data_IF_124932106238
#
_entry.id   IF_124932106238
#
_cell.length_a   1.000
_cell.length_b   1.000
_cell.length_c   1.000
_cell.angle_alpha   90.00
_cell.angle_beta   90.00
_cell.angle_gamma   90.00
#
_symmetry.space_group_name_H-M   'P 1'
#
loop_
_entity.id
_entity.type
_entity.pdbx_description
1 polymer ?
#
# COMPACT_ATOMS: atom_id res chain seq x y z
N UNK A 1 25.52 31.29 27.92
CA UNK A 1 24.92 30.51 27.03
C UNK A 1 24.56 29.29 28.27
N UNK A 2 23.12 29.64 28.91
CA UNK A 2 22.36 28.73 29.83
C UNK A 2 22.18 27.51 28.88
N UNK A 3 22.57 26.32 29.25
CA UNK A 3 22.13 25.18 29.02
C UNK A 3 20.41 24.18 29.37
N UNK A 4 19.29 25.01 28.74
CA UNK A 4 18.42 24.36 29.44
C UNK A 4 18.34 22.76 29.18
N UNK A 5 18.28 22.51 30.69
CA UNK A 5 18.33 20.62 30.89
C UNK A 5 16.75 20.79 30.68
N UNK A 6 16.24 19.97 29.61
CA UNK A 6 15.34 19.17 29.61
C UNK A 6 14.73 18.13 30.84
N UNK A 7 15.03 18.27 31.71
CA UNK A 7 14.58 17.07 32.34
C UNK A 7 13.27 16.55 32.60
N UNK A 8 13.05 16.13 31.82
CA UNK A 8 11.45 14.90 31.79
C UNK A 8 11.73 13.49 32.40
N UNK A 9 11.23 13.55 33.51
CA UNK A 9 11.18 12.27 34.47
C UNK A 9 10.68 10.85 33.74
N UNK A 10 10.04 11.36 32.80
CA UNK A 10 9.51 10.13 32.07
C UNK A 10 10.14 9.16 30.85
N UNK A 11 11.39 10.48 30.56
CA UNK A 11 12.48 9.66 29.70
C UNK A 11 13.32 9.19 30.55
N UNK A 12 13.45 8.49 31.58
CA UNK A 12 14.39 7.33 32.44
C UNK A 12 14.13 6.27 32.65
N UNK A 13 12.54 6.04 32.03
CA UNK A 13 11.96 4.91 32.35
C UNK A 13 13.13 3.99 31.06
N UNK A 14 13.33 2.42 31.45
CA UNK A 14 13.90 1.80 30.64
C UNK A 14 13.00 1.34 29.69
N UNK A 15 13.24 1.75 28.15
CA UNK A 15 12.43 0.97 27.38
C UNK A 15 12.77 -0.08 27.32
N UNK A 16 11.28 -1.43 27.01
CA UNK A 16 11.57 -2.18 26.70
C UNK A 16 10.62 -2.90 25.58
N UNK A 17 10.93 -3.72 25.02
CA UNK A 17 9.89 -4.40 23.85
C UNK A 17 8.61 -5.04 24.78
N UNK A 18 7.28 -4.85 24.10
CA UNK A 18 5.92 -4.82 24.23
C UNK A 18 5.88 -6.46 23.97
N UNK A 19 5.38 -6.91 24.84
CA UNK A 19 4.91 -8.43 24.21
C UNK A 19 3.65 -8.58 23.48
N UNK A 20 3.28 -9.98 23.07
CA UNK A 20 2.49 -10.38 22.44
C UNK A 20 1.48 -9.79 22.98
N UNK A 21 0.90 -9.92 23.96
CA UNK A 21 -0.73 -9.86 24.39
C UNK A 21 -0.81 -8.21 24.51
N UNK A 22 0.46 -7.54 24.74
CA UNK A 22 0.36 -6.22 24.98
C UNK A 22 0.08 -5.09 23.19
N UNK A 23 0.27 -5.70 22.19
CA UNK A 23 -0.14 -5.40 21.18
C UNK A 23 -1.13 -5.25 20.56
N UNK A 24 -2.52 -5.48 21.09
CA UNK A 24 -3.83 -5.71 21.15
C UNK A 24 -4.39 -5.87 19.65
N UNK A 25 -3.61 -7.13 18.75
CA UNK A 25 -3.80 -7.88 18.12
C UNK A 25 -5.07 -7.92 17.41
N UNK A 26 -6.06 -7.23 16.75
CA UNK A 26 -7.50 -7.51 16.12
C UNK A 26 -7.42 -8.57 15.89
N UNK A 27 -8.88 -9.89 16.05
CA UNK A 27 -9.44 -10.95 15.36
C UNK A 27 -9.53 -10.46 13.76
N UNK A 28 -9.66 -11.54 12.75
CA UNK A 28 -10.01 -11.50 11.29
C UNK A 28 -11.40 -10.54 11.50
N UNK A 29 -12.25 -11.38 12.32
CA UNK A 29 -13.69 -10.61 12.18
C UNK A 29 -13.51 -9.26 12.77
N UNK A 30 -13.13 -8.68 13.62
CA UNK A 30 -13.02 -7.15 14.17
C UNK A 30 -12.02 -5.94 12.86
N UNK A 31 -11.32 -6.86 12.43
CA UNK A 31 -10.67 -6.27 11.27
C UNK A 31 -11.55 -5.86 10.12
N UNK A 32 -12.35 -7.49 9.72
CA UNK A 32 -13.63 -7.35 9.09
C UNK A 32 -14.86 -6.35 9.18
N UNK A 33 -14.57 -6.17 10.54
CA UNK A 33 -16.11 -5.27 11.12
C UNK A 33 -15.35 -3.58 11.03
N UNK A 34 -14.43 -3.49 10.60
CA UNK A 34 -13.50 -2.00 10.91
C UNK A 34 -13.95 -1.08 9.71
N UNK A 35 -13.73 -0.22 9.95
CA UNK A 35 -13.81 1.31 8.83
C UNK A 35 -12.58 1.26 8.47
N UNK A 36 -12.38 0.77 6.93
CA UNK A 36 -11.14 0.67 6.67
C UNK A 36 -10.42 2.10 6.15
N UNK A 37 -9.55 2.40 5.73
CA UNK A 37 -8.60 3.02 4.99
C UNK A 37 -9.39 3.37 3.38
N UNK A 38 -9.84 4.09 3.03
CA UNK A 38 -10.32 4.14 1.31
C UNK A 38 -8.97 3.88 0.62
N UNK A 39 -8.59 2.95 0.89
CA UNK A 39 -7.46 2.56 -0.03
C UNK A 39 -7.11 1.57 -0.61
N UNK A 40 -7.21 0.58 -2.16
CA UNK A 40 -7.39 -0.28 -3.01
C UNK A 40 -5.89 -0.19 -3.40
N UNK A 41 -5.54 -1.47 -3.16
CA UNK A 41 -4.21 -1.62 -3.89
C UNK A 41 -3.85 -2.53 -4.87
N UNK A 42 -3.98 -1.99 -5.91
CA UNK A 42 -3.80 -2.71 -7.51
C UNK A 42 -2.50 -3.51 -8.00
N UNK A 43 -2.33 -4.58 -8.00
CA UNK A 43 -1.46 -5.81 -8.46
C UNK A 43 -1.57 -6.20 -10.00
N UNK A 44 -1.18 -5.39 -10.82
CA UNK A 44 -1.24 -5.67 -12.29
C UNK A 44 0.08 -6.47 -13.22
N UNK A 45 -0.49 -7.58 -12.91
CA UNK A 45 0.81 -8.64 -13.62
C UNK A 45 1.81 -9.27 -12.81
N UNK A 46 1.91 -9.04 -11.25
CA UNK A 46 2.53 -9.43 -10.18
C UNK A 46 3.37 -10.98 -10.40
N UNK A 47 4.98 -11.13 -10.98
CA UNK A 47 5.29 -12.67 -11.49
C UNK A 47 5.09 -13.04 -9.90
N UNK A 48 5.78 -12.85 -8.59
CA UNK A 48 6.16 -13.19 -7.60
C UNK A 48 4.91 -13.07 -6.00
N UNK A 49 4.11 -14.60 -6.29
CA UNK A 49 3.46 -14.64 -4.87
C UNK A 49 3.67 -14.19 -3.91
N UNK A 50 5.18 -14.02 -3.48
CA UNK A 50 5.77 -13.50 -1.86
C UNK A 50 5.43 -12.36 -2.32
N UNK A 51 5.74 -11.57 -2.90
CA UNK A 51 5.75 -9.81 -3.06
C UNK A 51 4.20 -9.97 -2.92
N UNK A 52 3.23 -10.77 -3.46
CA UNK A 52 1.52 -10.18 -3.18
C UNK A 52 1.44 -10.79 -2.10
N UNK A 53 1.71 -11.77 -1.14
CA UNK A 53 1.72 -12.13 0.74
C UNK A 53 2.34 -10.71 1.24
N UNK A 54 3.25 -10.52 0.81
CA UNK A 54 3.67 -9.31 1.44
C UNK A 54 3.01 -7.77 1.40
N UNK A 55 2.66 -7.62 0.10
CA UNK A 55 1.45 -6.97 -0.16
C UNK A 55 -0.15 -6.47 0.71
N UNK A 56 -0.36 -7.93 0.97
CA UNK A 56 -1.62 -7.99 2.06
C UNK A 56 -1.22 -7.80 3.40
N UNK A 57 0.37 -8.40 3.40
CA UNK A 57 0.49 -7.93 5.28
C UNK A 57 0.61 -6.34 5.50
N UNK A 58 1.28 -5.73 3.97
CA UNK A 58 1.04 -4.43 4.77
C UNK A 58 -0.48 -3.96 4.59
N UNK A 59 -1.50 -3.99 3.54
CA UNK A 59 -2.32 -3.98 3.55
C UNK A 59 -3.38 -3.68 4.66
N UNK A 60 -3.19 -5.32 5.50
CA UNK A 60 -3.81 -5.18 6.98
C UNK A 60 -2.86 -4.81 8.17
N UNK A 61 -2.04 -4.51 7.84
CA UNK A 61 -1.26 -3.17 8.90
C UNK A 61 -1.99 -2.14 8.91
N UNK A 62 -2.15 -1.23 7.68
CA UNK A 62 -2.37 0.32 7.02
C UNK A 62 -4.16 -0.02 7.08
N UNK A 63 -4.91 -1.50 7.73
CA UNK A 63 -6.40 -1.28 7.48
C UNK A 63 -6.81 -1.08 6.77
N UNK A 64 -6.79 -1.28 4.65
CA UNK A 64 -6.91 -1.02 3.89
C UNK A 64 -8.14 -1.13 3.48
N UNK A 65 -8.95 -0.82 2.59
CA UNK A 65 -10.28 -1.14 1.88
C UNK A 65 -9.70 -3.03 1.59
N UNK A 66 -9.06 -2.73 0.31
CA UNK A 66 -8.86 -3.54 -0.47
C UNK A 66 -7.22 -4.16 -1.16
N UNK A 67 -7.39 -5.44 -1.44
CA UNK A 67 -6.27 -5.57 -2.49
C UNK A 67 -6.97 -5.89 -3.90
N UNK A 68 -6.69 -5.25 -5.16
CA UNK A 68 -6.89 -5.79 -6.42
C UNK A 68 -6.12 -6.65 -7.45
N UNK A 69 -6.09 -7.94 -7.42
CA UNK A 69 -4.91 -8.56 -8.30
C UNK A 69 -5.55 -9.18 -9.53
N UNK A 70 -4.50 -8.39 -10.52
CA UNK A 70 -5.02 -8.26 -11.72
C UNK A 70 -4.30 -9.19 -13.34
N UNK A 71 -4.80 -9.61 -13.90
CA UNK A 71 -4.03 -10.53 -14.82
C UNK A 71 -3.80 -11.73 -14.26
N UNK A 72 -2.36 -12.14 -14.55
CA UNK A 72 -1.94 -13.07 -14.08
C UNK A 72 -1.44 -13.17 -12.66
N UNK A 73 -1.53 -12.28 -11.74
CA UNK A 73 -1.17 -11.95 -10.36
C UNK A 73 -1.94 -13.37 -9.69
N UNK A 74 -0.93 -13.66 -8.83
CA UNK A 74 -1.09 -15.30 -8.25
C UNK A 74 -2.71 -14.48 -6.87
N UNK A 75 -3.76 -15.11 -6.70
CA UNK A 75 -4.75 -14.93 -5.88
C UNK A 75 -5.09 -16.10 -4.60
N UNK A 76 -5.82 -15.77 -3.84
CA UNK A 76 -5.93 -16.54 -2.42
C UNK A 76 -6.56 -17.59 -2.87
N UNK A 77 -6.73 -18.49 -2.96
CA UNK A 77 -5.76 -19.54 -1.95
C UNK A 77 -4.12 -19.76 -2.53
N UNK A 78 -3.30 -19.15 -1.93
CA UNK A 78 -1.81 -19.35 -2.80
C UNK A 78 -0.89 -19.99 -1.65
N UNK A 79 0.03 -20.88 -1.82
CA UNK A 79 1.00 -21.28 -0.89
C UNK A 79 1.89 -20.50 -0.77
N UNK A 80 2.15 -20.01 -1.52
CA UNK A 80 3.28 -18.48 -1.36
C UNK A 80 2.94 -17.47 -0.44
N UNK A 81 1.18 -16.77 -1.52
CA UNK A 81 1.11 -15.76 -0.52
C UNK A 81 0.90 -16.03 0.79
N UNK A 82 0.20 -16.95 1.05
CA UNK A 82 0.30 -17.92 2.83
C UNK A 82 1.42 -17.70 3.33
N UNK A 83 2.60 -18.15 3.38
CA UNK A 83 3.81 -17.82 3.37
C UNK A 83 4.32 -16.19 3.97
N UNK A 84 4.31 -15.47 3.27
CA UNK A 84 4.23 -13.97 3.51
C UNK A 84 3.22 -13.06 3.92
N UNK A 85 2.11 -13.11 3.76
CA UNK A 85 1.07 -12.95 4.31
C UNK A 85 0.57 -12.89 5.66
N UNK A 86 1.03 -14.36 6.00
CA UNK A 86 0.80 -14.38 7.69
C UNK A 86 -0.80 -14.80 7.87
N UNK A 87 -1.58 -15.06 6.96
CA UNK A 87 -2.84 -14.80 7.37
C UNK A 87 -3.47 -13.62 7.02
N UNK A 88 -3.04 -12.38 6.48
CA UNK A 88 -3.65 -10.86 6.15
C UNK A 88 -4.56 -11.30 4.69
N UNK A 89 -4.37 -12.36 4.34
CA UNK A 89 -5.01 -12.92 3.48
C UNK A 89 -6.66 -12.91 3.55
N UNK A 90 -6.72 -13.57 4.93
CA UNK A 90 -8.27 -13.93 5.18
C UNK A 90 -9.02 -12.37 5.67
N UNK A 91 -7.97 -11.49 6.67
CA UNK A 91 -8.61 -10.44 6.68
C UNK A 91 -8.86 -8.93 6.15
N UNK A 92 -7.85 -9.10 4.73
CA UNK A 92 -8.30 -8.30 3.59
C UNK A 92 -9.00 -8.76 2.84
N UNK A 93 -9.91 -7.39 2.55
CA UNK A 93 -10.70 -7.82 1.11
C UNK A 93 -9.75 -7.74 -0.40
N UNK A 94 -10.49 -8.74 -0.86
CA UNK A 94 -9.60 -9.34 -2.05
C UNK A 94 -10.29 -9.51 -2.99
N UNK A 95 -9.78 -8.95 -4.36
CA UNK A 95 -10.73 -9.11 -5.99
C UNK A 95 -9.80 -9.23 -6.91
N UNK A 96 -10.05 -10.62 -7.88
CA UNK A 96 -9.14 -11.26 -8.82
C UNK A 96 -9.95 -10.38 -10.18
N UNK A 97 -9.34 -9.56 -11.23
CA UNK A 97 -9.79 -9.26 -12.30
C UNK A 97 -8.98 -10.01 -13.62
N UNK A 98 -9.50 -10.03 -14.49
CA UNK A 98 -9.09 -11.35 -15.65
C UNK A 98 -8.07 -9.99 -16.71
N UNK A 99 -8.76 -8.78 -16.71
CA UNK A 99 -7.57 -7.37 -17.04
C UNK A 99 -8.07 -6.45 -16.38
N UNK A 100 -7.17 -5.35 -16.44
CA UNK A 100 -6.92 -4.38 -15.85
C UNK A 100 -8.20 -3.11 -15.97
N UNK A 101 -8.67 -3.20 -17.20
CA UNK A 101 -9.92 -2.65 -17.89
C UNK A 101 -11.70 -2.81 -16.82
N UNK A 102 -11.44 -4.15 -16.52
CA UNK A 102 -12.23 -4.36 -15.46
C UNK A 102 -12.14 -4.29 -14.28
N UNK A 103 -10.70 -3.73 -13.90
CA UNK A 103 -10.40 -3.45 -12.11
C UNK A 103 -11.02 -2.04 -12.54
N UNK A 104 -10.60 -1.33 -13.35
CA UNK A 104 -10.32 0.37 -14.02
C UNK A 104 -12.02 0.90 -13.24
N UNK A 105 -12.40 0.27 -14.43
CA UNK A 105 -14.44 -0.21 -13.95
C UNK A 105 -15.19 -0.24 -12.99
N UNK A 106 -14.70 -0.73 -12.08
CA UNK A 106 -14.46 -1.23 -10.88
C UNK A 106 -14.16 -0.30 -10.05
N UNK A 107 -13.28 0.25 -10.05
CA UNK A 107 -12.57 1.90 -9.33
C UNK A 107 -13.32 2.73 -10.17
N UNK A 108 -13.69 3.30 -10.80
CA UNK A 108 -14.12 4.13 -11.03
C UNK A 108 -15.85 4.48 -10.74
N UNK A 109 -16.31 3.44 -10.85
CA UNK A 109 -17.70 2.83 -10.21
C UNK A 109 -17.87 3.51 -8.48
N UNK A 110 -16.94 3.44 -8.01
CA UNK A 110 -16.52 4.20 -6.87
C UNK A 110 -16.24 5.03 -6.23
N UNK A 111 -15.97 5.86 -7.53
CA UNK A 111 -15.28 7.27 -7.63
C UNK A 111 -13.94 7.67 -7.15
N UNK A 112 -13.24 6.42 -7.14
CA UNK A 112 -11.49 6.38 -6.58
C UNK A 112 -11.19 7.20 -7.70
N UNK A 113 -10.20 7.80 -7.21
CA UNK A 113 -8.73 8.36 -7.97
C UNK A 113 -7.86 6.82 -8.80
N UNK A 114 -7.36 6.91 -9.29
CA UNK A 114 -6.57 5.76 -9.90
C UNK A 114 -4.78 6.50 -10.23
N UNK A 115 -4.10 6.06 -9.15
CA UNK A 115 -2.93 6.72 -9.69
C UNK A 115 -1.82 5.49 -9.54
N UNK A 116 -0.89 5.23 -10.17
CA UNK A 116 0.48 4.64 -10.44
C UNK A 116 1.39 4.86 -9.78
N UNK A 117 2.22 4.05 -9.22
CA UNK A 117 3.55 4.15 -9.32
C UNK A 117 4.41 3.50 -9.54
N UNK A 118 5.12 4.64 -11.01
CA UNK A 118 5.67 4.41 -11.71
C UNK A 118 6.66 5.68 -12.23
N UNK A 119 8.26 5.18 -12.48
CA UNK A 119 8.83 6.15 -13.34
C UNK A 119 8.52 6.35 -14.66
N UNK A 120 7.93 7.86 -14.76
CA UNK A 120 7.38 8.37 -16.44
C UNK A 120 8.50 9.72 -16.62
N UNK A 121 8.24 10.12 -18.15
CA UNK A 121 8.50 11.45 -18.22
C UNK A 121 7.76 12.42 -17.62
N UNK A 122 6.22 12.30 -16.86
CA UNK A 122 5.72 13.23 -15.96
C UNK A 122 5.23 12.68 -14.76
N UNK A 123 5.80 11.62 -14.22
CA UNK A 123 6.04 11.32 -12.91
C UNK A 123 6.21 12.02 -12.07
N UNK A 124 5.28 12.51 -10.64
CA UNK A 124 5.44 13.56 -9.72
C UNK A 124 5.93 12.56 -8.37
N UNK A 125 7.54 13.25 -8.08
CA UNK A 125 7.83 12.87 -6.45
C UNK A 125 6.97 12.75 -5.76
N UNK A 126 7.25 11.85 -4.97
CA UNK A 126 6.10 11.22 -4.02
C UNK A 126 6.10 12.06 -2.96
N UNK A 127 7.25 12.47 -2.40
CA UNK A 127 7.03 13.73 -1.56
C UNK A 127 6.70 15.23 -1.61
N UNK A 128 6.83 15.47 -3.12
CA UNK A 128 5.78 16.80 -3.77
C UNK A 128 4.35 16.28 -4.30
N UNK A 129 3.43 15.04 -3.89
CA UNK A 129 2.46 14.98 -4.64
C UNK A 129 1.66 14.83 -3.73
N UNK A 130 0.86 15.81 -4.21
CA UNK A 130 -0.76 15.84 -3.73
C UNK A 130 -1.51 14.57 -3.75
N UNK A 131 -2.52 14.52 -2.80
CA UNK A 131 -3.48 13.86 -2.94
C UNK A 131 -4.79 14.16 -3.84
N UNK A 132 -5.55 14.09 -4.86
CA UNK A 132 -6.36 14.36 -5.53
C UNK A 132 -7.66 14.17 -4.60
N UNK A 133 -8.77 15.31 -4.94
CA UNK A 133 -9.76 15.26 -4.14
C UNK A 133 -10.77 14.37 -4.43
N UNK A 134 -10.48 12.88 -3.84
CA UNK A 134 -11.68 11.72 -4.40
C UNK A 134 -12.41 11.31 -2.88
N UNK A 135 -12.98 10.26 -2.95
CA UNK A 135 -13.74 9.82 -1.65
C UNK A 135 -12.84 8.43 -1.41
N UNK A 136 -12.13 8.24 -2.26
CA UNK A 136 -10.99 7.20 -2.18
C UNK A 136 -9.55 6.91 -3.34
N UNK A 137 -8.61 6.04 -3.11
CA UNK A 137 -7.62 6.22 -4.11
C UNK A 137 -7.52 4.67 -4.07
N UNK A 138 -6.97 4.43 -5.38
CA UNK A 138 -6.63 3.04 -6.06
C UNK A 138 -4.94 3.60 -6.61
N UNK A 139 -4.20 2.74 -5.93
CA UNK A 139 -2.81 2.53 -6.09
C UNK A 139 -2.38 1.60 -7.17
N UNK A 140 -2.05 1.67 -8.27
CA UNK A 140 -1.48 0.52 -9.26
C UNK A 140 -0.04 0.30 -9.01
N UNK A 141 0.56 -0.72 -9.06
CA UNK A 141 1.60 -1.14 -8.96
C UNK A 141 2.24 -2.52 -9.59
N UNK A 142 2.67 -2.20 -10.53
CA UNK A 142 3.00 -2.91 -11.88
C UNK A 142 4.37 -3.86 -11.44
N UNK A 143 4.17 -4.71 -12.85
CA UNK A 143 5.11 -5.90 -12.66
C UNK A 143 6.62 -5.42 -12.79
N UNK A 144 7.11 -6.39 -11.96
CA UNK A 144 8.28 -6.41 -11.29
C UNK A 144 9.50 -6.19 -12.62
N UNK A 145 9.61 -6.31 -14.01
CA UNK A 145 10.03 -6.62 -15.15
C UNK A 145 9.72 -5.17 -15.71
N UNK A 146 8.49 -5.50 -16.49
CA UNK A 146 7.75 -4.50 -17.27
C UNK A 146 7.39 -3.34 -16.55
N UNK A 147 7.05 -3.07 -15.40
CA UNK A 147 6.23 -2.11 -14.69
C UNK A 147 4.67 -1.62 -14.83
N UNK A 148 4.35 -0.69 -14.85
CA UNK A 148 2.74 -0.76 -15.31
C UNK A 148 2.63 -0.53 -16.71
N UNK A 149 1.27 -1.19 -17.16
CA UNK A 149 1.05 -1.38 -18.68
C UNK A 149 0.85 0.16 -18.88
N UNK A 150 1.36 0.53 -20.41
CA UNK A 150 1.20 1.84 -21.13
C UNK A 150 -0.05 2.56 -20.55
N UNK A 151 -1.30 1.51 -21.39
CA UNK A 151 -2.53 1.59 -21.39
C UNK A 151 -3.35 2.02 -19.41
N UNK A 152 -2.47 1.16 -18.87
CA UNK A 152 -3.15 1.61 -17.56
C UNK A 152 -2.24 3.04 -17.38
N UNK A 153 -1.08 3.24 -16.93
CA UNK A 153 -0.88 4.69 -17.34
C UNK A 153 -1.60 5.52 -18.05
N UNK A 154 -1.86 5.79 -19.14
CA UNK A 154 -2.86 6.46 -19.58
C UNK A 154 -4.32 6.64 -19.05
N UNK A 155 -4.64 5.47 -18.34
CA UNK A 155 -6.22 5.54 -17.73
C UNK A 155 -5.89 6.31 -16.10
N UNK A 156 -4.89 6.59 -15.77
CA UNK A 156 -4.63 6.72 -14.15
C UNK A 156 -4.20 8.38 -14.08
N UNK A 157 -4.99 8.92 -13.41
CA UNK A 157 -4.93 10.34 -13.37
C UNK A 157 -3.49 11.28 -12.66
N UNK A 158 -2.67 10.46 -12.12
CA UNK A 158 -1.62 10.65 -11.71
C UNK A 158 -0.76 9.22 -11.63
N UNK A 159 0.72 9.69 -12.00
CA UNK A 159 2.03 9.32 -11.85
C UNK A 159 2.64 9.25 -10.87
N UNK A 160 3.21 9.03 -9.64
CA UNK A 160 3.83 9.07 -8.53
C UNK A 160 5.14 8.58 -8.90
N UNK A 161 6.37 8.59 -8.36
CA UNK A 161 7.37 8.21 -8.17
C UNK A 161 8.22 8.33 -6.91
N UNK A 162 8.46 7.18 -6.73
CA UNK A 162 9.94 7.04 -5.10
C UNK A 162 11.48 7.42 -5.94
N UNK A 163 11.60 8.68 -5.63
CA UNK A 163 12.95 9.07 -6.21
C UNK A 163 14.24 7.85 -5.78
N UNK A 164 15.21 7.44 -6.78
CA UNK A 164 16.02 6.77 -6.50
C UNK A 164 17.90 7.33 -6.56
N UNK A 165 18.20 7.21 -5.40
CA UNK A 165 19.40 8.03 -5.16
C UNK A 165 21.03 7.28 -5.59
N UNK A 166 20.73 5.78 -5.83
CA UNK A 166 21.52 5.18 -5.88
C UNK A 166 21.94 4.37 -7.28
N UNK A 167 22.46 3.32 -7.42
CA UNK A 167 22.67 3.18 -8.71
C UNK A 167 21.72 2.31 -9.34
N UNK A 168 20.87 1.35 -8.07
CA UNK A 168 19.70 0.78 -8.77
C UNK A 168 18.59 2.01 -9.14
N UNK A 169 17.67 1.36 -10.24
CA UNK A 169 16.49 2.45 -10.85
C UNK A 169 15.07 1.81 -10.11
N UNK A 170 15.18 1.00 -9.48
CA UNK A 170 13.43 0.36 -8.74
C UNK A 170 13.99 -0.63 -7.18
N UNK A 171 13.12 -0.52 -6.37
CA UNK A 171 13.01 -1.14 -5.42
C UNK A 171 12.47 -2.52 -5.81
N UNK A 172 12.36 -3.03 -4.84
CA UNK A 172 11.63 -4.67 -4.94
C UNK A 172 10.11 -3.67 -4.49
N UNK A 173 8.72 -4.47 -5.81
CA UNK A 173 7.63 -3.98 -5.34
C UNK A 173 6.65 -4.01 -4.27
N UNK A 174 7.28 -4.90 -2.95
CA UNK A 174 6.48 -5.07 -2.04
C UNK A 174 7.21 -4.03 -0.89
N UNK A 175 8.44 -3.54 -1.26
CA UNK A 175 8.94 -2.47 -0.50
C UNK A 175 8.88 -1.20 -0.85
N UNK A 176 8.30 -1.16 -2.15
CA UNK A 176 7.69 0.28 -2.98
C UNK A 176 6.58 0.47 -2.36
N UNK A 177 5.42 -0.47 -2.23
CA UNK A 177 4.20 -0.51 -1.98
C UNK A 177 4.21 -0.18 -0.31
N UNK A 178 5.03 -0.59 -0.11
CA UNK A 178 5.35 0.12 1.67
C UNK A 178 5.13 1.44 2.21
N UNK A 179 6.14 2.01 0.75
CA UNK A 179 6.77 3.15 1.03
C UNK A 179 5.21 4.22 0.67
N UNK A 180 4.74 4.11 -0.43
CA UNK A 180 4.04 5.08 -1.14
C UNK A 180 2.83 4.65 0.21
N UNK A 181 2.30 3.34 0.41
CA UNK A 181 1.07 3.39 1.19
C UNK A 181 1.25 3.89 2.69
N UNK A 182 2.62 3.76 3.62
CA UNK A 182 2.46 4.62 4.33
C UNK A 182 2.53 6.35 3.96
N UNK A 183 3.30 7.16 2.87
CA UNK A 183 2.78 8.14 3.04
C UNK A 183 1.57 8.64 2.70
N UNK A 184 0.51 8.25 1.65
CA UNK A 184 -0.76 7.94 1.88
C UNK A 184 -1.61 8.21 2.92
N UNK A 185 -1.40 6.83 3.81
CA UNK A 185 -1.98 6.68 5.02
C UNK A 185 -1.74 7.58 6.48
N UNK A 186 -0.38 8.08 6.18
CA UNK A 186 0.08 8.76 7.08
C UNK A 186 -0.90 10.67 6.80
N UNK A 187 -0.41 10.83 5.97
CA UNK A 187 -1.44 11.76 5.22
C UNK A 187 -2.94 11.80 6.44
N UNK A 188 -3.85 10.66 6.06
CA UNK A 188 -5.42 10.26 6.93
C UNK A 188 -4.91 10.36 8.33
N UNK A 189 -4.11 9.97 8.96
CA UNK A 189 -3.79 9.69 10.42
C UNK A 189 -3.60 10.71 10.88
N UNK A 190 -2.18 11.52 10.25
CA UNK A 190 -2.19 13.69 11.04
C UNK A 190 -3.89 14.17 10.63
N UNK A 191 -4.92 13.72 10.09
CA UNK A 191 -5.79 14.92 9.51
C UNK A 191 -5.23 16.37 8.55
N UNK A 192 -4.50 16.09 8.21
CA UNK A 192 -3.50 16.94 6.92
C UNK A 192 -3.78 16.03 5.18
N UNK A 193 -4.97 16.06 5.22
CA UNK A 193 -5.64 15.78 3.91
C UNK A 193 -6.60 16.72 3.29
#
# INVERSE_FOLDING_TARGET
MRRTKIRNPAYLRRMRKLRMDELGRKTVAEVKGASKVPVIVVLENIRSAYNVGSVFRTADAFLLESVYLVGYTAFPPHKEIRKTALGAEESVNWKHFKTMSEAIDAIRQLGYALVAAEQTDRSVPLHLWEEPASPGLALVMGNEVTGVEQDTLEACEHVIEIPQLGMKHSLNIATAAGVVLWEIVRKKITGKG
#
